data_IF_273181399323
#
_entry.id   IF_273181399323
#
_cell.length_a   1.000
_cell.length_b   1.000
_cell.length_c   1.000
_cell.angle_alpha   90.00
_cell.angle_beta   90.00
_cell.angle_gamma   90.00
#
_symmetry.space_group_name_H-M   'P 1'
#
loop_
_entity.id
_entity.type
_entity.pdbx_description
1 polymer ?
#
# COMPACT_ATOMS: atom_id res chain seq x y z
N UNK A 1 -3.01 -7.08 23.73
CA UNK A 1 -3.65 -7.91 22.32
C UNK A 1 -4.32 -6.56 22.00
N UNK A 2 -3.77 -6.14 20.53
CA UNK A 2 -4.21 -4.99 20.08
C UNK A 2 -5.63 -4.86 19.49
N UNK A 3 -6.26 -3.67 19.94
CA UNK A 3 -7.91 -4.09 19.92
C UNK A 3 -7.69 -3.49 17.76
N UNK A 4 -8.07 -4.64 17.56
CA UNK A 4 -8.30 -4.42 15.64
C UNK A 4 -9.22 -3.63 15.00
N UNK A 5 -10.29 -3.04 16.10
CA UNK A 5 -11.06 -2.41 15.68
C UNK A 5 -10.69 -1.12 15.35
N UNK A 6 -9.93 -0.36 16.55
CA UNK A 6 -9.02 0.92 16.34
C UNK A 6 -7.99 1.04 14.63
N UNK A 7 -7.59 0.00 14.31
CA UNK A 7 -6.91 -0.11 13.52
C UNK A 7 -7.93 -0.06 12.35
N UNK A 8 -8.98 -0.70 12.38
CA UNK A 8 -9.64 -0.73 11.21
C UNK A 8 -10.43 0.76 11.22
N UNK A 9 -10.82 1.17 12.25
CA UNK A 9 -11.60 2.71 12.36
C UNK A 9 -10.50 3.57 11.79
N UNK A 10 -9.38 3.39 11.76
CA UNK A 10 -7.98 4.40 11.78
C UNK A 10 -7.71 4.42 9.93
N UNK A 11 -7.92 3.01 9.06
CA UNK A 11 -8.04 3.03 7.88
C UNK A 11 -9.10 3.72 6.87
N UNK A 12 -10.50 3.04 7.93
CA UNK A 12 -11.58 3.52 7.22
C UNK A 12 -11.60 5.33 7.64
N UNK A 13 -11.02 5.84 8.25
CA UNK A 13 -11.25 7.52 8.50
C UNK A 13 -10.26 7.99 7.87
N UNK A 14 -9.67 7.44 7.12
CA UNK A 14 -8.52 7.67 6.00
C UNK A 14 -8.90 8.09 4.88
N UNK A 15 -9.80 9.12 4.11
CA UNK A 15 -10.44 8.86 3.14
C UNK A 15 -9.93 9.29 1.67
N UNK A 16 -8.20 9.98 1.96
CA UNK A 16 -7.08 9.85 0.84
C UNK A 16 -7.02 8.73 0.29
N UNK A 17 -7.70 7.40 1.08
CA UNK A 17 -7.08 6.16 0.74
C UNK A 17 -7.82 5.67 -0.76
N UNK A 18 -9.00 6.24 -0.65
CA UNK A 18 -9.97 5.54 -1.55
C UNK A 18 -10.98 6.82 -2.59
N UNK A 19 -10.41 7.80 -2.50
CA UNK A 19 -10.56 9.54 -3.26
C UNK A 19 -10.17 9.54 -4.34
N UNK A 20 -11.44 9.08 -5.10
CA UNK A 20 -10.85 9.43 -7.19
C UNK A 20 -10.75 8.26 -7.31
N UNK A 21 -11.14 7.26 -6.44
CA UNK A 21 -11.12 5.63 -7.00
C UNK A 21 -12.27 5.75 -7.23
N UNK A 22 -13.00 4.33 -8.40
CA UNK A 22 -14.31 4.00 -7.79
C UNK A 22 -14.59 3.04 -6.88
N UNK A 23 -15.72 2.24 -6.81
CA UNK A 23 -16.26 1.32 -5.78
C UNK A 23 -15.35 0.34 -5.96
N UNK A 24 -15.13 -0.19 -6.84
CA UNK A 24 -14.77 -1.54 -7.41
C UNK A 24 -13.38 -1.55 -6.59
N UNK A 25 -12.36 -0.97 -7.11
CA UNK A 25 -11.26 -0.48 -6.32
C UNK A 25 -10.90 -0.37 -5.31
N UNK A 26 -11.61 1.00 -4.53
CA UNK A 26 -12.09 1.08 -3.65
C UNK A 26 -11.99 -0.02 -2.38
N UNK A 27 -12.79 -0.50 -3.15
CA UNK A 27 -13.41 -1.68 -1.60
C UNK A 27 -12.51 -2.76 -1.84
N UNK A 28 -12.03 -2.97 -3.17
CA UNK A 28 -10.77 -4.05 -3.31
C UNK A 28 -9.54 -3.55 -2.50
N UNK A 29 -8.95 -2.27 -2.41
CA UNK A 29 -7.99 -1.43 -1.43
C UNK A 29 -8.34 -1.84 -0.15
N UNK A 30 -9.30 -1.45 0.37
CA UNK A 30 -9.62 -1.21 1.66
C UNK A 30 -10.08 -2.92 2.19
N UNK A 31 -10.29 -3.69 1.95
CA UNK A 31 -10.85 -5.46 1.77
C UNK A 31 -9.31 -5.72 2.45
N UNK A 32 -8.07 -5.69 1.67
CA UNK A 32 -7.08 -5.96 1.48
C UNK A 32 -6.30 -5.38 2.62
N UNK A 33 -6.56 -3.82 2.91
CA UNK A 33 -5.83 -3.16 3.86
C UNK A 33 -6.37 -3.70 5.23
N UNK A 34 -7.46 -3.86 5.57
CA UNK A 34 -8.31 -4.54 6.93
C UNK A 34 -7.29 -5.63 6.91
N UNK A 35 -7.71 -6.81 5.93
CA UNK A 35 -6.60 -8.07 6.12
C UNK A 35 -5.45 -7.59 6.44
N UNK A 36 -4.15 -6.65 6.32
CA UNK A 36 -3.52 -6.24 6.78
C UNK A 36 -2.89 -5.70 7.69
N UNK A 37 -4.45 -5.25 8.49
CA UNK A 37 -4.27 -4.67 9.77
C UNK A 37 -4.36 -5.37 10.42
N UNK A 38 -5.14 -6.84 10.34
CA UNK A 38 -5.48 -7.53 11.37
C UNK A 38 -4.45 -8.58 11.04
N UNK A 39 -3.24 -9.11 10.24
CA UNK A 39 -2.18 -9.34 10.20
C UNK A 39 -1.30 -8.79 11.49
N UNK A 40 -1.30 -7.46 10.91
CA UNK A 40 -0.20 -6.90 11.83
C UNK A 40 -0.65 -7.12 13.64
N UNK A 41 -2.15 -6.74 13.66
CA UNK A 41 -2.27 -6.71 15.53
C UNK A 41 -1.96 -8.58 15.66
N UNK A 42 -2.05 -9.48 14.68
CA UNK A 42 -1.93 -10.86 15.27
C UNK A 42 -0.61 -11.45 15.25
N UNK A 43 0.69 -10.52 14.20
CA UNK A 43 2.07 -10.59 13.80
C UNK A 43 2.43 -9.67 15.59
N UNK A 44 2.26 -8.73 15.78
CA UNK A 44 3.45 -7.86 16.68
C UNK A 44 2.89 -7.76 18.19
N UNK A 45 4.22 -7.56 18.93
CA UNK A 45 4.03 -7.72 20.59
C UNK A 45 3.60 -5.83 20.70
N UNK A 46 3.68 -5.27 20.51
CA UNK A 46 4.15 -3.55 20.51
C UNK A 46 3.06 -2.68 20.17
N UNK A 47 2.08 -1.89 20.49
CA UNK A 47 1.15 -1.23 20.01
C UNK A 47 2.02 -0.13 19.54
N UNK A 48 3.48 0.13 19.72
CA UNK A 48 3.86 1.36 18.77
C UNK A 48 4.84 0.96 17.81
N UNK A 49 4.73 -0.56 17.72
CA UNK A 49 5.02 -0.93 16.48
C UNK A 49 4.03 -1.45 15.46
N UNK A 50 2.98 -1.95 16.15
CA UNK A 50 1.64 -1.67 15.06
C UNK A 50 1.40 -0.65 14.54
N UNK A 51 1.50 0.25 15.37
CA UNK A 51 0.89 1.90 14.70
C UNK A 51 2.02 2.63 13.91
N UNK A 52 3.10 2.20 13.83
CA UNK A 52 4.31 2.53 13.34
C UNK A 52 4.03 1.78 11.37
N UNK A 53 3.51 0.56 11.91
CA UNK A 53 3.71 -0.08 10.64
C UNK A 53 2.64 -0.15 9.82
N UNK A 54 1.12 0.31 10.67
CA UNK A 54 -0.27 0.93 9.76
C UNK A 54 0.10 1.71 9.54
N UNK A 55 0.80 3.15 9.72
CA UNK A 55 1.01 4.22 8.97
C UNK A 55 1.69 3.79 7.93
N UNK A 56 2.73 3.21 7.69
CA UNK A 56 3.52 2.25 6.90
C UNK A 56 2.45 2.10 5.37
N UNK A 57 1.72 1.27 5.53
CA UNK A 57 0.85 0.20 4.74
C UNK A 57 -0.28 1.63 4.51
N UNK A 58 -0.72 2.24 5.22
CA UNK A 58 -1.70 3.88 4.59
C UNK A 58 -0.90 4.45 3.66
N UNK A 59 0.66 4.83 3.99
CA UNK A 59 1.07 5.72 2.73
C UNK A 59 1.45 4.60 1.68
N UNK A 60 1.76 3.32 2.32
CA UNK A 60 1.72 2.74 0.28
C UNK A 60 0.49 2.50 -0.42
N UNK A 61 -0.08 1.99 0.25
CA UNK A 61 -1.74 2.63 -0.39
C UNK A 61 -2.13 3.60 -1.06
N UNK A 62 -2.34 5.21 -0.31
CA UNK A 62 -1.38 6.33 -0.72
C UNK A 62 -0.99 6.27 -2.36
N UNK A 63 -0.14 5.51 -2.19
CA UNK A 63 1.23 5.67 -2.93
C UNK A 63 0.42 4.42 -4.62
N UNK A 64 0.23 3.19 -4.38
CA UNK A 64 -0.96 2.91 -5.00
C UNK A 64 -2.33 3.33 -5.56
N UNK A 65 -2.91 3.86 -4.81
CA UNK A 65 -3.76 4.91 -5.10
C UNK A 65 -3.26 6.03 -6.22
N UNK A 66 -2.55 6.47 -5.79
CA UNK A 66 -1.74 7.98 -7.21
C UNK A 66 -1.35 7.25 -8.06
N UNK A 67 -0.65 5.96 -8.47
CA UNK A 67 -0.18 5.39 -9.52
C UNK A 67 -1.56 4.79 -10.36
N UNK A 68 -2.77 5.00 -9.41
CA UNK A 68 -3.80 3.93 -10.56
C UNK A 68 -4.39 5.41 -11.17
N UNK A 69 -4.46 6.30 -10.24
CA UNK A 69 -4.89 8.16 -10.64
C UNK A 69 -4.48 8.15 -11.68
N UNK A 70 -2.64 8.04 -11.74
CA UNK A 70 -2.08 8.79 -12.96
C UNK A 70 -1.87 7.92 -14.38
N UNK A 71 -2.16 6.33 -13.72
CA UNK A 71 -1.98 5.16 -15.02
C UNK A 71 -3.45 5.17 -15.99
N UNK A 72 -4.42 5.02 -14.93
CA UNK A 72 -6.22 5.12 -15.32
C UNK A 72 -6.70 6.19 -15.62
N UNK A 73 -6.54 7.19 -14.93
CA UNK A 73 -7.81 8.51 -15.06
C UNK A 73 -7.29 9.26 -15.63
N UNK A 74 -5.97 9.39 -15.20
CA UNK A 74 -5.43 10.90 -15.81
C UNK A 74 -4.41 10.44 -16.85
N UNK A 75 -4.25 9.08 -17.41
CA UNK A 75 -3.67 8.83 -18.75
C UNK A 75 -2.09 8.77 -18.83
N UNK A 76 -1.54 9.27 -18.14
CA UNK A 76 -0.24 9.79 -17.61
C UNK A 76 0.90 8.52 -16.51
N UNK A 77 0.80 8.14 -17.80
CA UNK A 77 1.54 6.57 -17.69
C UNK A 77 3.25 6.56 -17.47
N UNK A 78 3.96 7.90 -17.59
CA UNK A 78 5.12 8.65 -17.61
C UNK A 78 5.12 8.52 -16.31
N UNK A 79 4.63 9.67 -15.62
CA UNK A 79 4.40 9.89 -14.47
C UNK A 79 3.80 8.27 -13.75
N UNK A 80 3.31 7.86 -13.87
CA UNK A 80 2.92 6.50 -12.79
C UNK A 80 3.97 5.84 -12.98
N UNK A 81 4.99 5.61 -13.82
CA UNK A 81 6.15 4.86 -14.16
C UNK A 81 7.26 5.55 -12.73
N UNK A 82 7.49 6.49 -13.31
CA UNK A 82 8.15 7.30 -12.75
C UNK A 82 7.94 7.34 -10.70
N UNK A 83 6.48 7.42 -10.37
CA UNK A 83 6.03 7.15 -8.83
C UNK A 83 6.61 5.86 -8.41
N UNK A 84 6.22 4.86 -9.44
CA UNK A 84 6.67 3.22 -9.29
C UNK A 84 7.77 3.19 -9.05
N UNK A 85 9.41 3.72 -10.00
CA UNK A 85 10.70 3.76 -9.09
C UNK A 85 10.56 4.53 -8.19
N UNK A 86 10.54 5.40 -7.93
CA UNK A 86 10.62 6.63 -6.35
C UNK A 86 9.68 5.90 -5.58
N UNK A 87 8.92 5.22 -5.87
CA UNK A 87 8.21 4.34 -4.54
C UNK A 87 9.13 2.96 -4.28
N UNK A 88 9.77 2.44 -5.28
CA UNK A 88 10.83 0.96 -5.42
C UNK A 88 9.89 0.14 -5.64
N UNK A 89 8.33 0.07 -6.05
CA UNK A 89 7.29 -0.94 -6.31
C UNK A 89 8.08 -2.20 -6.85
N UNK A 90 7.77 -3.73 -5.72
CA UNK A 90 8.33 -4.64 -6.33
C UNK A 90 8.01 -5.25 -7.47
N UNK A 91 7.05 -5.23 -7.34
CA UNK A 91 6.00 -5.51 -8.82
C UNK A 91 5.99 -4.91 -10.02
N UNK A 92 5.84 -6.06 -11.41
CA UNK A 92 6.33 -5.28 -12.62
C UNK A 92 4.94 -4.40 -13.27
N UNK A 93 5.62 -3.57 -14.24
CA UNK A 93 4.63 -2.76 -14.41
C UNK A 93 3.45 -3.41 -14.98
N UNK A 94 2.43 -2.92 -15.20
CA UNK A 94 1.23 -3.46 -16.10
C UNK A 94 1.47 -2.73 -17.37
N UNK A 95 1.27 -3.51 -18.50
CA UNK A 95 1.21 -3.45 -20.15
C UNK A 95 0.54 -1.97 -20.10
N UNK A 96 1.19 -0.84 -21.06
CA UNK A 96 0.54 0.11 -21.98
C UNK A 96 -1.10 0.04 -22.05
N UNK A 97 -1.06 -1.04 -22.30
CA UNK A 97 -2.18 -1.22 -23.41
C UNK A 97 -3.61 -1.53 -22.15
N UNK A 98 -2.65 -1.61 -20.66
CA UNK A 98 -3.62 -2.20 -19.71
C UNK A 98 -4.16 -0.71 -18.71
N UNK A 99 -6.06 -0.23 -18.94
CA UNK A 99 -6.15 0.84 -18.34
C UNK A 99 -6.90 0.47 -17.04
N UNK A 100 -7.96 -0.36 -17.14
CA UNK A 100 -8.89 -1.06 -16.07
C UNK A 100 -8.08 -0.85 -14.37
N UNK A 101 -8.81 -0.23 -13.91
CA UNK A 101 -8.12 0.34 -12.62
C UNK A 101 -8.20 -1.09 -11.58
N UNK A 102 -9.38 -1.63 -11.57
CA UNK A 102 -9.56 -2.91 -10.87
C UNK A 102 -8.47 -4.01 -11.75
N UNK A 103 -8.36 -4.23 -12.59
CA UNK A 103 -7.58 -5.35 -13.33
C UNK A 103 -6.10 -4.89 -12.46
N UNK A 104 -5.81 -4.01 -12.61
CA UNK A 104 -4.15 -3.57 -12.09
C UNK A 104 -3.60 -3.44 -10.79
N UNK A 105 -5.10 -3.20 -10.06
CA UNK A 105 -4.90 -3.44 -8.58
C UNK A 105 -4.90 -4.88 -8.10
N UNK A 106 -5.96 -5.21 -8.30
CA UNK A 106 -5.89 -7.15 -8.34
C UNK A 106 -4.72 -7.78 -8.70
N UNK A 107 -3.97 -6.93 -9.67
CA UNK A 107 -2.88 -8.01 -10.24
C UNK A 107 -1.57 -7.79 -9.46
N UNK A 108 -1.55 -6.43 -8.50
CA UNK A 108 -0.61 -6.10 -7.74
C UNK A 108 -0.68 -6.22 -6.66
N UNK A 109 -1.98 -6.52 -6.07
CA UNK A 109 -2.29 -7.59 -4.52
C UNK A 109 -1.75 -8.80 -4.66
N UNK A 110 -2.24 -9.12 -5.92
CA UNK A 110 -2.47 -10.97 -6.23
C UNK A 110 -0.39 -11.20 -6.36
N UNK A 111 0.31 -10.21 -6.70
CA UNK A 111 1.37 -10.47 -6.63
C UNK A 111 2.36 -10.40 -5.29
N UNK A 112 1.56 -9.97 -4.08
CA UNK A 112 2.20 -9.76 -2.92
C UNK A 112 1.95 -11.33 -2.22
N UNK A 113 0.80 -11.94 -2.55
CA UNK A 113 0.12 -13.02 -1.60
C UNK A 113 1.05 -14.04 -2.45
N UNK A 114 1.39 -14.44 -3.97
CA UNK A 114 1.75 -15.12 -5.00
C UNK A 114 3.70 -14.94 -4.26
N UNK A 115 4.00 -13.99 -4.50
CA UNK A 115 5.24 -13.88 -4.11
C UNK A 115 5.84 -14.09 -2.36
N UNK A 116 4.94 -13.95 -1.30
CA UNK A 116 5.28 -14.12 -0.24
C UNK A 116 6.05 -12.99 0.28
N UNK A 117 6.07 -11.83 -0.35
CA UNK A 117 6.80 -10.80 -0.35
C UNK A 117 5.82 -9.59 0.40
N UNK A 118 6.29 -8.74 1.51
CA UNK A 118 5.50 -8.01 2.13
C UNK A 118 5.65 -6.87 1.75
N UNK A 119 4.35 -5.70 1.76
CA UNK A 119 4.64 -4.47 1.67
C UNK A 119 5.59 -3.92 2.46
N UNK A 120 5.90 -4.04 3.25
CA UNK A 120 6.81 -3.76 4.27
C UNK A 120 8.62 -3.05 3.40
N UNK A 121 8.63 -4.25 2.78
CA UNK A 121 9.76 -4.17 1.98
C UNK A 121 10.24 -3.18 0.76
N UNK A 122 9.02 -2.47 0.28
CA UNK A 122 9.12 -1.72 -0.69
C UNK A 122 8.98 0.07 -0.14
N UNK A 123 8.60 0.14 1.36
CA UNK A 123 9.31 1.45 1.95
C UNK A 123 10.45 1.64 2.95
N UNK A 124 11.57 0.57 2.72
CA UNK A 124 12.45 0.78 3.54
C UNK A 124 13.69 2.14 2.81
N UNK A 125 13.12 2.96 3.51
CA UNK A 125 13.79 4.01 3.58
C UNK A 125 14.07 3.34 6.02
N UNK A 126 15.01 2.51 5.43
CA UNK A 126 15.79 2.22 6.69
C UNK A 126 16.58 3.92 6.98
N UNK A 127 15.90 4.04 8.01
CA UNK A 127 16.44 5.34 9.06
C UNK A 127 17.85 4.64 9.30
N UNK A 128 19.21 4.28 8.91
CA UNK A 128 20.18 4.18 8.90
C UNK A 128 20.45 4.64 10.46
N UNK A 129 20.25 4.87 11.31
CA UNK A 129 20.75 5.02 12.49
C UNK A 129 22.32 4.93 12.75
N UNK A 130 22.57 6.24 12.71
CA UNK A 130 23.75 6.70 12.37
C UNK A 130 24.38 6.07 14.34
N UNK A 131 25.00 5.01 14.24
CA UNK A 131 25.88 4.42 15.71
C UNK A 131 27.46 4.71 15.13
N UNK A 132 27.19 5.80 15.41
CA UNK A 132 28.84 6.32 16.18
C UNK A 132 29.65 5.49 16.56
N UNK A 133 31.19 5.33 16.31
CA UNK A 133 32.47 4.41 17.49
C UNK A 133 32.63 3.62 16.25
N UNK A 134 34.02 3.78 16.21
CA UNK A 134 35.31 4.17 16.66
C UNK A 134 36.34 5.13 15.87
#
# INVERSE_FOLDING_TARGET
MHDVHTLIERILDDESLTTGLEDPEARLLIEWLVEQAENLARGTASDSEVRQLLEQLCRWARAVRRFLLLWCYESDQGAAAQLAAAERFPWPLPPASQTDAHSILRHILDWYEQTGQSWRSANGKACSSHTESH
#
